data_IF_091156696494
#
_entry.id   IF_091156696494
#
_cell.length_a   1.000
_cell.length_b   1.000
_cell.length_c   1.000
_cell.angle_alpha   90.00
_cell.angle_beta   90.00
_cell.angle_gamma   90.00
#
_symmetry.space_group_name_H-M   'P 1'
#
loop_
_entity.id
_entity.type
_entity.pdbx_description
1 polymer ?
#
# COMPACT_ATOMS: atom_id res chain seq x y z
N UNK A 1 8.01 4.10 -20.35
CA UNK A 1 8.67 4.38 -19.55
C UNK A 1 7.79 5.53 -18.15
N UNK A 2 8.66 4.85 -17.17
CA UNK A 2 7.78 5.37 -15.64
C UNK A 2 8.54 6.79 -15.73
N UNK A 3 7.23 8.22 -15.55
CA UNK A 3 7.76 9.47 -15.34
C UNK A 3 7.87 9.53 -13.50
N UNK A 4 8.83 10.26 -13.32
CA UNK A 4 9.74 10.52 -12.15
C UNK A 4 8.34 11.10 -11.29
N UNK A 5 8.08 12.10 -11.96
CA UNK A 5 6.72 12.77 -11.15
C UNK A 5 5.86 11.85 -10.52
N UNK A 6 5.53 10.73 -11.31
CA UNK A 6 3.83 9.77 -10.68
C UNK A 6 4.53 9.39 -9.14
N UNK A 7 5.86 8.64 -8.79
CA UNK A 7 6.83 8.56 -7.90
C UNK A 7 6.31 9.70 -7.01
N UNK A 8 6.26 10.74 -6.63
CA UNK A 8 6.32 11.85 -6.36
C UNK A 8 4.78 12.32 -5.79
N UNK A 9 4.10 12.03 -6.78
CA UNK A 9 2.38 12.07 -6.31
C UNK A 9 1.82 11.96 -5.65
N UNK A 10 1.76 10.37 -5.05
CA UNK A 10 1.46 9.81 -3.80
C UNK A 10 2.51 9.74 -2.90
N UNK A 11 1.56 9.36 -1.60
CA UNK A 11 2.75 9.12 -0.29
C UNK A 11 3.29 7.48 -0.66
N UNK A 12 2.62 6.45 -1.43
CA UNK A 12 3.75 5.17 -1.36
C UNK A 12 4.45 5.47 -2.12
N UNK A 13 4.33 6.13 -2.94
CA UNK A 13 5.87 6.42 -3.81
C UNK A 13 7.01 7.21 -2.92
N UNK A 14 6.35 8.47 -2.50
CA UNK A 14 7.84 9.23 -1.73
C UNK A 14 8.15 7.74 -0.91
N UNK A 15 7.54 7.26 -0.23
CA UNK A 15 8.22 6.23 0.82
C UNK A 15 8.91 5.22 0.46
N UNK A 16 8.41 4.84 -1.28
CA UNK A 16 9.10 4.14 -2.19
C UNK A 16 10.51 4.75 -2.14
N UNK A 17 10.25 5.54 -2.62
CA UNK A 17 11.72 6.76 -2.79
C UNK A 17 12.74 6.66 -0.98
N UNK A 18 12.05 6.99 -0.58
CA UNK A 18 13.26 6.84 1.00
C UNK A 18 13.32 5.45 1.19
N UNK A 19 12.38 4.48 1.33
CA UNK A 19 13.13 3.16 1.49
C UNK A 19 14.44 2.49 0.39
N UNK A 20 14.21 3.36 -0.61
CA UNK A 20 15.40 2.71 -1.22
C UNK A 20 16.24 3.42 -1.06
N UNK A 21 16.50 4.70 -0.91
CA UNK A 21 17.55 5.67 0.15
C UNK A 21 18.16 5.41 1.33
N UNK A 22 16.76 4.90 2.30
CA UNK A 22 17.60 3.84 3.26
C UNK A 22 19.01 2.62 2.58
N UNK A 23 17.83 2.02 2.36
CA UNK A 23 18.69 0.83 1.98
C UNK A 23 19.75 1.02 1.07
N UNK A 24 20.28 2.01 0.22
CA UNK A 24 21.55 2.44 -0.09
C UNK A 24 22.48 2.68 0.80
N UNK A 25 21.93 3.55 1.72
CA UNK A 25 22.84 4.45 2.64
C UNK A 25 23.11 3.39 4.08
N UNK A 26 22.10 2.53 4.15
CA UNK A 26 22.91 1.34 5.30
C UNK A 26 23.83 0.25 4.39
N UNK A 27 23.55 0.52 2.93
CA UNK A 27 24.64 -0.46 2.50
C UNK A 27 26.29 -0.04 2.66
N UNK A 28 26.15 1.09 2.38
CA UNK A 28 27.66 1.98 2.75
C UNK A 28 27.78 2.04 3.98
N UNK A 29 27.47 2.08 5.24
CA UNK A 29 27.76 1.62 6.55
C UNK A 29 28.01 0.61 7.07
N UNK A 30 29.21 0.51 7.98
CA UNK A 30 30.15 -0.37 8.68
C UNK A 30 29.77 -0.15 10.06
N UNK A 31 29.63 0.98 10.25
CA UNK A 31 29.39 1.48 11.89
C UNK A 31 27.99 2.47 11.73
N UNK A 32 27.06 2.03 12.87
CA UNK A 32 26.18 3.39 12.83
C UNK A 32 27.22 4.95 13.09
N UNK A 33 26.70 5.62 11.99
CA UNK A 33 27.28 7.58 12.17
C UNK A 33 25.83 8.33 12.52
N UNK A 34 26.37 8.97 13.31
CA UNK A 34 25.30 10.24 14.00
C UNK A 34 25.08 11.22 12.70
N UNK A 35 26.05 10.93 11.59
CA UNK A 35 26.04 12.08 10.69
C UNK A 35 25.26 11.80 9.43
N UNK A 36 25.02 10.45 9.48
CA UNK A 36 24.56 9.36 7.92
C UNK A 36 23.06 9.98 7.96
N UNK A 37 22.65 9.96 7.12
CA UNK A 37 21.08 9.98 6.42
C UNK A 37 19.92 8.97 7.29
N UNK A 38 20.42 7.88 7.41
CA UNK A 38 19.67 6.70 8.07
C UNK A 38 19.26 7.70 10.33
N UNK A 39 20.23 8.09 10.36
CA UNK A 39 20.28 9.10 11.51
C UNK A 39 20.12 10.10 11.61
N UNK A 40 19.40 11.06 10.83
CA UNK A 40 18.94 12.52 10.56
C UNK A 40 17.56 11.51 10.24
N UNK A 41 17.29 11.06 9.07
CA UNK A 41 15.99 10.54 9.01
C UNK A 41 15.27 10.06 10.05
N UNK A 42 16.06 9.18 11.20
CA UNK A 42 14.89 8.73 12.35
C UNK A 42 15.25 9.74 13.14
N UNK A 43 15.58 11.04 13.58
CA UNK A 43 15.06 12.07 14.17
C UNK A 43 14.62 12.31 13.78
N UNK A 44 14.31 13.08 12.50
CA UNK A 44 13.06 14.39 11.95
C UNK A 44 11.81 13.57 11.75
N UNK A 45 12.12 12.31 11.84
CA UNK A 45 10.55 11.53 11.42
C UNK A 45 10.13 11.43 12.88
N UNK A 46 10.50 11.21 13.83
CA UNK A 46 10.53 11.00 15.05
C UNK A 46 9.28 12.38 15.31
N UNK A 47 10.32 13.62 15.13
CA UNK A 47 9.80 15.02 15.82
C UNK A 47 8.68 15.64 14.71
N UNK A 48 7.96 14.87 13.77
CA UNK A 48 7.62 14.73 12.69
C UNK A 48 5.98 14.15 13.08
N UNK A 49 6.40 13.02 13.93
CA UNK A 49 5.20 12.09 13.89
C UNK A 49 4.40 12.51 14.73
N UNK A 50 2.67 12.38 14.50
CA UNK A 50 1.45 12.92 15.35
C UNK A 50 1.42 11.97 16.60
N UNK A 51 1.90 10.76 16.62
CA UNK A 51 2.06 9.68 17.51
C UNK A 51 3.46 9.72 18.13
N UNK A 52 4.61 10.82 18.11
CA UNK A 52 5.91 10.28 18.99
C UNK A 52 5.41 10.73 20.30
N UNK A 53 5.85 9.52 21.41
CA UNK A 53 6.18 9.46 22.43
C UNK A 53 4.89 8.77 23.30
N UNK A 54 3.96 7.96 22.12
CA UNK A 54 3.36 6.80 22.34
C UNK A 54 3.28 6.24 21.12
N UNK A 55 3.59 6.14 20.08
CA UNK A 55 3.24 4.94 19.01
C UNK A 55 4.47 5.15 18.70
N UNK A 56 5.68 6.00 18.73
CA UNK A 56 7.13 5.86 18.48
C UNK A 56 7.88 6.72 19.57
N UNK A 57 8.71 5.19 19.62
CA UNK A 57 9.71 5.39 21.18
C UNK A 57 10.86 5.33 20.93
N UNK A 58 11.50 6.00 20.95
CA UNK A 58 13.23 6.05 21.18
C UNK A 58 13.92 5.20 21.91
N UNK A 59 14.49 4.09 22.20
CA UNK A 59 14.80 3.43 23.39
C UNK A 59 16.54 3.98 23.24
N UNK A 60 16.47 4.79 24.87
CA UNK A 60 17.14 5.00 25.20
C UNK A 60 18.09 3.93 26.29
N UNK A 61 19.16 3.59 26.09
CA UNK A 61 19.59 2.93 27.47
C UNK A 61 20.09 3.86 28.67
N UNK A 62 19.74 4.91 28.86
CA UNK A 62 20.34 5.63 29.82
C UNK A 62 19.08 6.25 30.53
N UNK A 63 18.94 6.41 32.30
CA UNK A 63 17.95 6.84 33.31
C UNK A 63 17.52 7.97 33.06
N UNK A 64 18.62 9.08 32.06
CA UNK A 64 18.08 10.07 32.03
C UNK A 64 17.08 10.77 30.75
N UNK A 65 16.44 11.55 31.01
CA UNK A 65 15.44 11.79 29.59
C UNK A 65 16.64 12.19 28.36
N UNK A 66 16.14 11.45 27.23
CA UNK A 66 16.80 11.63 26.73
C UNK A 66 16.14 12.61 25.27
N UNK A 67 16.53 13.83 24.70
CA UNK A 67 15.64 14.70 23.87
C UNK A 67 16.72 14.49 22.63
N UNK A 68 15.50 14.18 21.81
CA UNK A 68 15.83 13.32 20.47
C UNK A 68 16.69 14.93 20.05
N UNK A 69 17.43 14.97 19.43
CA UNK A 69 18.01 16.38 18.95
C UNK A 69 16.87 16.32 17.69
N UNK A 70 16.41 17.99 17.03
CA UNK A 70 15.82 18.92 16.24
C UNK A 70 16.65 18.21 15.07
N UNK A 71 16.32 17.74 13.79
CA UNK A 71 16.78 17.65 12.80
C UNK A 71 15.69 18.19 11.66
N UNK A 72 16.22 19.43 11.22
CA UNK A 72 15.44 19.70 9.86
C UNK A 72 14.90 19.47 8.96
N UNK A 73 13.77 19.24 7.87
CA UNK A 73 14.00 18.50 6.38
C UNK A 73 14.81 18.93 5.77
N UNK A 74 15.15 20.58 5.82
CA UNK A 74 16.48 21.08 5.16
C UNK A 74 17.42 19.92 5.29
N UNK A 75 18.28 19.61 6.70
CA UNK A 75 19.13 18.71 7.04
C UNK A 75 18.85 17.59 6.79
N UNK A 76 18.03 16.78 6.33
CA UNK A 76 18.04 15.46 6.41
C UNK A 76 17.65 15.52 4.48
N UNK A 77 17.39 16.35 4.14
CA UNK A 77 17.41 16.69 2.54
C UNK A 77 18.90 16.41 1.47
N UNK A 78 19.48 17.90 2.63
CA UNK A 78 21.21 17.71 2.51
C UNK A 78 22.13 16.42 2.63
N UNK A 79 21.52 15.70 3.65
CA UNK A 79 22.33 14.39 4.39
C UNK A 79 21.41 13.23 2.96
N UNK A 80 20.43 13.17 2.41
CA UNK A 80 20.27 12.40 1.33
C UNK A 80 20.62 12.95 -0.10
N UNK A 81 21.26 14.24 -0.15
CA UNK A 81 21.95 14.55 -1.51
C UNK A 81 23.01 13.76 -1.17
N UNK A 82 23.92 13.61 -0.48
CA UNK A 82 25.39 12.82 -0.53
C UNK A 82 25.55 11.41 -0.88
N UNK A 83 24.01 10.51 -0.15
CA UNK A 83 23.82 9.39 -0.58
C UNK A 83 24.05 8.85 -1.82
N UNK A 84 24.84 7.57 -1.91
CA UNK A 84 25.35 7.09 -3.05
C UNK A 84 24.39 6.17 -3.69
N UNK A 85 23.60 6.19 -4.64
CA UNK A 85 22.01 5.66 -4.57
C UNK A 85 23.10 4.02 -5.20
N UNK A 86 22.66 2.90 -5.24
CA UNK A 86 22.72 1.71 -5.05
C UNK A 86 22.59 1.64 -7.01
N UNK A 87 22.89 0.59 -7.42
CA UNK A 87 22.45 -0.20 -8.71
C UNK A 87 21.01 -0.68 -8.36
N UNK A 88 20.28 -0.58 -9.40
CA UNK A 88 19.08 -0.38 -8.99
C UNK A 88 18.72 -2.41 -9.34
N UNK A 89 18.13 -3.17 -8.60
CA UNK A 89 17.93 -4.53 -8.36
C UNK A 89 16.52 -5.10 -8.26
N UNK A 90 16.15 -6.01 -8.63
CA UNK A 90 14.57 -6.59 -8.52
C UNK A 90 14.83 -6.65 -7.31
N UNK A 91 15.66 -7.14 -6.36
CA UNK A 91 15.53 -7.65 -4.73
C UNK A 91 15.57 -6.07 -4.33
N UNK A 92 16.52 -5.31 -4.18
CA UNK A 92 16.25 -3.69 -3.70
C UNK A 92 14.92 -3.17 -4.22
N UNK A 93 14.25 -3.45 -5.38
CA UNK A 93 13.46 -2.44 -5.47
C UNK A 93 12.12 -3.37 -4.28
N UNK A 94 11.84 -4.13 -4.57
CA UNK A 94 10.64 -5.60 -3.90
C UNK A 94 11.10 -5.48 -2.37
N UNK A 95 12.29 -5.20 -1.68
CA UNK A 95 12.61 -4.67 -0.35
C UNK A 95 11.93 -3.21 0.07
N UNK A 96 12.12 -2.48 -0.94
CA UNK A 96 12.07 -0.96 -0.73
C UNK A 96 10.22 -0.67 -1.15
N UNK A 97 9.81 -1.50 -2.01
CA UNK A 97 8.15 -1.97 -2.34
C UNK A 97 7.67 -1.90 -0.86
N UNK A 98 8.21 -3.43 -0.60
CA UNK A 98 7.34 -4.27 0.50
C UNK A 98 7.18 -3.25 1.84
N UNK A 99 8.44 -2.43 2.04
CA UNK A 99 8.44 -1.58 3.07
C UNK A 99 7.58 -0.38 3.42
N UNK A 100 7.84 0.38 1.93
CA UNK A 100 6.73 1.16 1.76
C UNK A 100 4.89 0.91 1.82
N UNK A 101 4.81 -0.26 0.95
CA UNK A 101 3.06 -0.97 1.42
C UNK A 101 3.01 -1.75 2.82
N UNK A 102 3.67 -2.15 3.44
CA UNK A 102 4.00 -2.49 4.91
C UNK A 102 3.38 -1.16 5.81
N UNK A 103 4.19 -0.05 5.58
CA UNK A 103 3.69 0.97 6.48
C UNK A 103 2.56 1.59 6.28
N UNK A 104 1.58 1.30 5.04
CA UNK A 104 0.44 2.16 4.77
C UNK A 104 -0.99 1.71 5.45
N UNK A 105 -1.31 2.75 6.50
CA UNK A 105 -2.36 2.81 7.61
C UNK A 105 -3.23 4.02 7.70
N UNK A 106 -4.24 3.48 6.45
CA UNK A 106 -5.61 4.44 6.17
C UNK A 106 -6.20 4.79 7.03
N UNK A 107 -5.91 4.23 8.29
CA UNK A 107 -6.98 4.21 9.56
C UNK A 107 -6.75 5.52 10.40
N UNK A 108 -5.44 5.80 10.47
CA UNK A 108 -4.68 6.52 11.10
C UNK A 108 -3.93 7.89 10.20
N UNK A 109 -3.37 8.74 10.59
CA UNK A 109 -2.50 9.84 10.14
C UNK A 109 -1.36 9.41 9.69
N UNK A 110 -0.85 9.84 8.75
CA UNK A 110 0.44 9.69 8.31
C UNK A 110 1.21 9.91 9.33
N UNK A 111 2.63 8.83 9.34
CA UNK A 111 3.83 8.80 10.22
C UNK A 111 4.44 10.10 9.75
N UNK A 112 5.59 9.30 10.14
CA UNK A 112 6.70 11.10 10.59
C UNK A 112 7.24 10.73 9.56
N UNK A 113 7.87 9.37 8.58
CA UNK A 113 8.64 9.48 7.58
C UNK A 113 7.77 9.77 6.33
N UNK A 114 6.13 9.70 5.92
CA UNK A 114 5.21 10.34 5.08
C UNK A 114 5.62 11.71 5.73
N UNK A 115 5.05 12.46 6.61
CA UNK A 115 5.26 14.00 6.47
C UNK A 115 6.35 14.31 6.60
N UNK A 116 7.70 13.63 7.02
CA UNK A 116 9.05 14.05 6.29
C UNK A 116 8.67 14.05 4.91
N UNK A 117 8.73 12.92 4.35
CA UNK A 117 8.68 13.08 3.04
C UNK A 117 7.92 13.93 2.23
N UNK A 118 7.21 14.68 2.24
CA UNK A 118 5.77 15.46 2.13
C UNK A 118 6.31 16.95 2.08
N UNK A 119 7.73 16.98 2.82
CA UNK A 119 8.18 18.34 2.51
C UNK A 119 8.41 19.10 1.76
N UNK A 120 8.97 20.29 1.34
CA UNK A 120 9.01 20.80 0.16
C UNK A 120 10.77 20.52 -0.53
N UNK A 121 11.89 20.42 0.94
CA UNK A 121 12.81 20.13 0.79
C UNK A 121 13.50 18.61 0.22
N UNK A 122 12.43 17.78 0.99
CA UNK A 122 12.42 16.74 0.72
C UNK A 122 12.29 15.74 -0.20
N UNK A 123 11.18 16.63 -1.25
CA UNK A 123 10.33 16.54 -2.68
C UNK A 123 11.06 16.77 -3.14
N UNK A 124 12.10 17.72 -3.51
CA UNK A 124 13.23 18.31 -4.10
C UNK A 124 14.14 17.14 -4.43
N UNK A 125 14.76 16.77 -2.67
CA UNK A 125 15.91 15.54 -3.03
C UNK A 125 15.50 14.10 -3.09
N UNK A 126 14.25 13.65 -2.90
CA UNK A 126 13.75 12.97 -3.82
C UNK A 126 14.01 12.90 -4.97
N UNK A 127 13.23 13.54 -6.11
CA UNK A 127 13.30 13.67 -7.34
C UNK A 127 14.77 12.94 -7.45
N UNK A 128 16.05 13.18 -7.42
CA UNK A 128 17.07 12.36 -7.59
C UNK A 128 17.01 10.82 -7.76
N UNK A 129 16.37 10.14 -6.91
CA UNK A 129 16.22 9.44 -6.32
C UNK A 129 15.04 8.43 -7.37
N UNK A 130 14.09 9.42 -7.77
CA UNK A 130 12.63 9.03 -8.64
C UNK A 130 13.39 8.90 -10.10
N UNK A 131 14.43 9.46 -10.51
CA UNK A 131 14.98 9.63 -11.56
C UNK A 131 15.72 8.85 -11.91
N UNK A 132 16.28 8.12 -11.20
CA UNK A 132 17.20 7.28 -10.91
C UNK A 132 16.50 5.61 -11.00
N UNK A 133 15.49 5.25 -10.02
CA UNK A 133 14.84 4.10 -10.31
C UNK A 133 13.95 4.30 -11.78
N UNK A 134 13.20 5.23 -11.91
CA UNK A 134 12.26 5.48 -13.58
C UNK A 134 13.48 5.00 -14.96
N UNK A 135 14.42 5.62 -15.06
CA UNK A 135 15.67 4.53 -15.82
C UNK A 135 15.82 3.96 -15.81
N UNK A 136 15.70 2.54 -14.59
CA UNK A 136 15.83 1.97 -14.91
C UNK A 136 14.85 0.82 -15.44
N UNK A 137 15.16 -0.54 -16.08
CA UNK A 137 14.33 -1.50 -16.71
C UNK A 137 13.72 -2.52 -15.53
N UNK A 138 14.37 -2.21 -14.62
CA UNK A 138 13.55 -3.24 -13.39
C UNK A 138 12.00 -2.69 -13.32
N UNK A 139 11.59 -1.53 -13.04
CA UNK A 139 10.22 -0.60 -13.06
C UNK A 139 9.36 -1.18 -14.42
N UNK A 140 9.83 -1.41 -15.48
CA UNK A 140 8.60 -1.60 -16.49
C UNK A 140 7.62 -2.33 -15.92
N UNK A 141 7.41 -3.41 -15.73
CA UNK A 141 6.69 -4.19 -15.32
C UNK A 141 5.10 -3.36 -14.19
N UNK A 142 5.83 -2.17 -13.78
CA UNK A 142 5.21 -1.77 -12.51
C UNK A 142 3.72 -1.04 -13.19
N UNK A 143 3.75 -0.86 -14.70
CA UNK A 143 2.69 0.12 -15.63
C UNK A 143 2.14 -1.48 -16.53
N UNK A 144 2.80 -2.99 -16.03
CA UNK A 144 2.19 -3.81 -17.16
C UNK A 144 0.21 -4.39 -16.64
N UNK A 145 -0.76 -4.59 -17.72
CA UNK A 145 -1.73 -4.74 -17.07
C UNK A 145 -1.72 -6.29 -16.47
N UNK A 146 -2.84 -6.77 -15.82
CA UNK A 146 -3.06 -8.29 -15.73
C UNK A 146 -2.78 -9.02 -16.44
N UNK A 147 -2.29 -9.96 -15.76
CA UNK A 147 -1.39 -10.92 -15.99
C UNK A 147 -2.49 -12.92 -16.47
N UNK A 148 -2.93 -12.88 -16.91
CA UNK A 148 -3.73 -14.41 -16.78
C UNK A 148 -3.11 -15.24 -16.32
N UNK A 149 -1.55 -15.54 -17.33
CA UNK A 149 -1.51 -16.92 -17.03
C UNK A 149 -0.27 -16.87 -15.98
N UNK A 150 -0.69 -16.12 -14.95
CA UNK A 150 0.14 -15.88 -13.96
C UNK A 150 -0.19 -15.05 -12.92
N UNK A 151 -0.96 -16.00 -12.07
CA UNK A 151 -1.99 -15.34 -10.92
C UNK A 151 -2.15 -16.47 -9.48
N UNK A 152 -1.34 -16.07 -8.30
CA UNK A 152 -1.21 -16.21 -7.14
C UNK A 152 -2.61 -15.90 -6.27
N UNK A 153 -3.14 -16.61 -5.42
CA UNK A 153 -4.10 -16.29 -4.18
C UNK A 153 -3.55 -16.69 -3.34
N UNK A 154 -3.00 -15.72 -1.77
CA UNK A 154 -2.30 -16.08 -1.13
C UNK A 154 -3.11 -15.92 0.39
N UNK A 155 -2.98 -17.35 0.86
CA UNK A 155 -4.01 -17.58 2.38
C UNK A 155 -2.48 -17.61 3.41
N UNK A 156 -2.56 -16.98 4.39
CA UNK A 156 -1.90 -16.75 5.36
C UNK A 156 -2.03 -18.14 6.75
N UNK A 157 -1.20 -18.18 7.28
CA UNK A 157 -1.28 -18.92 8.58
C UNK A 157 -1.37 -18.46 9.47
N UNK A 158 -2.48 -18.70 10.62
CA UNK A 158 -3.40 -20.03 10.50
C UNK A 158 -4.50 -19.63 10.25
N UNK A 159 -4.59 -18.96 9.11
CA UNK A 159 -6.18 -18.57 8.33
C UNK A 159 -6.53 -20.27 7.78
N UNK A 160 -7.81 -20.24 8.54
CA UNK A 160 -8.52 -21.42 7.69
C UNK A 160 -9.51 -21.34 6.52
N UNK A 161 -9.84 -20.11 6.11
CA UNK A 161 -10.99 -20.04 5.62
C UNK A 161 -10.15 -19.76 3.70
N UNK A 162 -10.48 -20.32 3.49
CA UNK A 162 -10.68 -19.92 1.65
C UNK A 162 -11.36 -18.75 1.08
N UNK A 163 -10.68 -18.12 0.69
CA UNK A 163 -10.97 -16.66 -0.37
C UNK A 163 -12.40 -17.25 -1.19
N UNK A 164 -13.66 -16.31 -0.52
CA UNK A 164 -15.29 -16.63 -1.22
C UNK A 164 -15.07 -15.88 -2.57
N UNK A 165 -15.77 -17.02 -3.15
CA UNK A 165 -16.04 -16.74 -4.60
C UNK A 165 -16.78 -15.66 -4.94
N UNK A 166 -17.39 -14.70 -5.30
CA UNK A 166 -18.23 -13.63 -5.52
C UNK A 166 -19.71 -14.17 -6.29
N UNK A 167 -20.30 -14.20 -6.13
CA UNK A 167 -21.46 -14.10 -7.06
C UNK A 167 -22.57 -12.59 -7.08
N UNK A 168 -23.40 -12.45 -7.81
CA UNK A 168 -23.81 -11.47 -8.16
C UNK A 168 -25.00 -11.23 -6.73
N UNK A 169 -25.77 -12.43 -6.11
CA UNK A 169 -26.37 -12.37 -4.64
C UNK A 169 -25.40 -11.74 -4.00
N UNK A 170 -24.47 -12.45 -3.45
CA UNK A 170 -23.38 -11.94 -2.63
C UNK A 170 -23.29 -10.49 -2.49
N UNK A 171 -22.86 -9.92 -3.69
CA UNK A 171 -22.41 -8.81 -4.27
C UNK A 171 -23.48 -7.43 -3.61
N UNK A 172 -24.83 -7.84 -4.22
CA UNK A 172 -25.80 -7.10 -3.90
C UNK A 172 -26.07 -7.17 -2.57
N UNK A 173 -25.82 -8.29 -1.82
CA UNK A 173 -26.14 -8.40 -0.38
C UNK A 173 -25.12 -7.23 0.47
N UNK A 174 -24.03 -7.38 -0.27
CA UNK A 174 -22.84 -6.49 0.52
C UNK A 174 -23.22 -5.03 0.31
N UNK A 175 -23.46 -4.65 -0.96
CA UNK A 175 -24.38 -3.55 -0.91
C UNK A 175 -25.33 -2.91 -0.04
N UNK A 176 -26.43 -3.46 -0.15
CA UNK A 176 -27.27 -3.25 0.75
C UNK A 176 -26.98 -3.23 2.04
N UNK A 177 -25.77 -3.93 2.78
CA UNK A 177 -25.14 -3.46 4.38
C UNK A 177 -24.41 -2.55 4.22
N UNK A 178 -23.42 -2.08 2.80
CA UNK A 178 -23.33 -0.59 3.04
C UNK A 178 -23.91 0.62 2.98
N UNK A 179 -25.03 0.44 2.28
CA UNK A 179 -26.33 1.18 2.10
C UNK A 179 -26.76 1.64 3.73
N UNK A 180 -26.87 0.53 4.20
CA UNK A 180 -27.50 0.67 5.73
C UNK A 180 -26.35 0.56 6.56
N UNK A 181 -25.15 0.77 6.26
CA UNK A 181 -24.10 1.15 7.20
C UNK A 181 -23.69 2.43 7.14
N UNK A 182 -23.79 2.62 5.98
CA UNK A 182 -23.98 4.48 5.71
C UNK A 182 -25.50 5.21 6.49
N UNK A 183 -26.17 4.96 6.22
CA UNK A 183 -27.69 5.52 7.00
C UNK A 183 -27.28 5.13 8.74
N UNK A 184 -26.52 4.07 8.91
CA UNK A 184 -26.54 4.48 10.73
C UNK A 184 -25.75 5.30 10.79
N UNK A 185 -24.61 5.01 10.00
CA UNK A 185 -23.27 6.04 10.09
C UNK A 185 -23.55 7.50 10.27
N UNK A 186 -24.52 7.84 9.49
CA UNK A 186 -25.42 9.32 9.75
C UNK A 186 -25.72 9.21 10.98
N UNK A 187 -26.59 8.66 11.34
CA UNK A 187 -27.54 9.07 12.33
C UNK A 187 -26.91 8.98 14.15
N UNK A 188 -25.80 7.72 13.77
CA UNK A 188 -24.65 7.63 15.41
C UNK A 188 -23.66 8.05 15.54
N UNK A 189 -22.91 8.35 14.64
CA UNK A 189 -21.42 8.51 14.85
C UNK A 189 -21.30 10.10 14.63
N UNK A 190 -20.47 10.25 15.58
CA UNK A 190 -19.58 11.90 15.98
C UNK A 190 -19.67 13.03 14.79
N UNK A 191 -20.33 14.05 14.54
CA UNK A 191 -20.86 14.70 13.63
C UNK A 191 -19.14 15.45 13.07
N UNK A 192 -18.21 15.49 14.03
CA UNK A 192 -16.76 16.16 14.11
C UNK A 192 -16.50 14.83 12.82
N UNK A 193 -15.55 15.53 12.38
CA UNK A 193 -14.59 14.59 11.89
C UNK A 193 -13.50 14.17 12.27
N UNK A 194 -13.04 14.91 13.15
CA UNK A 194 -11.72 14.59 14.02
C UNK A 194 -11.96 14.07 14.95
N UNK A 195 -13.31 13.27 15.47
CA UNK A 195 -13.42 12.60 16.73
C UNK A 195 -12.56 11.28 16.60
N UNK A 196 -12.13 11.01 17.53
CA UNK A 196 -11.32 9.64 17.58
C UNK A 196 -12.47 8.12 17.52
N UNK A 197 -12.65 7.71 15.90
CA UNK A 197 -13.61 6.87 15.39
C UNK A 197 -13.05 6.21 14.33
N UNK A 198 -13.02 5.02 14.37
CA UNK A 198 -13.08 4.01 13.44
C UNK A 198 -13.37 2.93 12.72
N UNK A 199 -13.47 2.23 11.92
CA UNK A 199 -14.62 1.24 11.34
C UNK A 199 -14.05 0.63 10.00
N UNK A 200 -14.89 0.46 9.30
CA UNK A 200 -14.68 0.07 7.84
C UNK A 200 -13.99 1.27 7.20
N UNK A 201 -12.55 1.09 6.87
CA UNK A 201 -11.66 2.05 5.91
C UNK A 201 -11.51 1.84 4.68
N UNK A 202 -11.38 0.78 4.61
CA UNK A 202 -11.34 -0.02 2.99
C UNK A 202 -12.05 0.44 2.02
N UNK A 203 -11.58 0.67 0.55
CA UNK A 203 -12.38 1.30 -0.67
C UNK A 203 -11.90 0.13 -1.89
N UNK A 204 -11.29 -0.92 -1.25
CA UNK A 204 -11.38 -2.58 -1.59
C UNK A 204 -12.79 -2.99 -2.25
N UNK A 205 -13.05 -4.24 -3.05
CA UNK A 205 -14.46 -5.35 -2.97
C UNK A 205 -14.03 -5.67 -1.85
N UNK A 206 -14.74 -6.33 -1.40
CA UNK A 206 -15.48 -6.81 -0.08
C UNK A 206 -14.33 -7.82 0.31
N UNK A 207 -13.43 -7.94 1.46
CA UNK A 207 -12.03 -8.35 1.94
C UNK A 207 -12.44 -9.82 1.87
N UNK A 208 -13.59 -10.58 2.06
CA UNK A 208 -13.55 -11.77 2.11
C UNK A 208 -13.78 -12.57 0.34
N UNK A 209 -13.22 -11.59 -0.59
CA UNK A 209 -13.27 -12.49 -1.93
C UNK A 209 -11.66 -12.64 -2.26
N UNK A 210 -12.06 -13.48 -3.45
CA UNK A 210 -10.90 -14.12 -3.44
C UNK A 210 -10.26 -12.30 -4.52
N UNK A 211 -8.70 -12.64 -4.21
CA UNK A 211 -7.88 -11.92 -4.98
C UNK A 211 -6.64 -12.55 -5.07
N UNK A 212 -5.62 -12.00 -6.57
CA UNK A 212 -4.83 -12.37 -7.10
C UNK A 212 -3.46 -11.71 -7.23
N UNK A 213 -2.40 -12.16 -7.34
CA UNK A 213 -0.92 -11.21 -7.87
C UNK A 213 -0.17 -11.92 -8.67
N UNK A 214 0.51 -11.24 -9.24
CA UNK A 214 1.28 -12.17 -10.18
C UNK A 214 2.96 -12.40 -9.64
N UNK A 215 3.35 -13.72 -10.41
CA UNK A 215 5.02 -13.71 -9.88
C UNK A 215 5.66 -13.02 -10.06
N UNK A 216 6.92 -12.57 -9.37
CA UNK A 216 7.98 -11.71 -9.05
C UNK A 216 9.40 -12.27 -9.70
N UNK A 217 10.06 -11.55 -10.13
CA UNK A 217 11.38 -12.40 -10.79
C UNK A 217 12.30 -13.48 -9.62
N UNK A 218 12.22 -13.15 -8.85
CA UNK A 218 12.73 -14.70 -7.58
C UNK A 218 11.71 -15.81 -7.83
N UNK A 219 10.33 -15.78 -8.33
CA UNK A 219 9.54 -17.13 -8.34
C UNK A 219 8.25 -16.89 -7.24
N UNK A 220 8.81 -15.77 -6.70
CA UNK A 220 7.62 -15.46 -5.26
C UNK A 220 5.99 -14.71 -5.83
N UNK A 221 5.24 -14.95 -5.30
CA UNK A 221 4.19 -14.26 -5.55
C UNK A 221 4.38 -12.47 -4.86
N UNK A 222 3.43 -12.17 -5.95
CA UNK A 222 3.50 -10.72 -5.10
C UNK A 222 3.17 -10.28 -4.15
N UNK A 223 1.81 -10.98 -3.90
CA UNK A 223 0.83 -10.94 -3.01
C UNK A 223 1.77 -11.30 -1.05
N UNK A 224 3.09 -12.07 -1.41
CA UNK A 224 3.94 -12.46 0.09
C UNK A 224 4.42 -11.39 0.52
N UNK A 225 4.67 -10.28 -0.37
CA UNK A 225 5.28 -9.39 -0.18
C UNK A 225 4.77 -7.91 0.19
N UNK A 226 4.11 -7.79 -1.00
CA UNK A 226 2.61 -6.39 -0.94
C UNK A 226 2.06 -6.61 -0.50
N UNK A 227 1.83 -6.67 1.32
CA UNK A 227 0.41 -6.24 2.05
C UNK A 227 0.84 -4.95 2.86
N UNK A 228 -0.41 -4.05 2.34
CA UNK A 228 -0.23 -3.21 3.83
C UNK A 228 -0.53 -3.89 5.50
N UNK A 229 -0.17 -3.28 6.07
CA UNK A 229 -0.54 -3.16 7.30
C UNK A 229 -0.03 -4.79 7.41
N UNK A 230 0.76 -5.33 7.33
CA UNK A 230 1.39 -6.74 7.76
C UNK A 230 1.08 -7.16 9.06
N UNK A 231 0.21 -8.15 9.56
CA UNK A 231 0.16 -8.22 10.93
C UNK A 231 1.35 -9.19 11.51
N UNK A 232 2.75 -9.42 10.50
CA UNK A 232 4.10 -10.53 11.17
C UNK A 232 3.73 -11.65 10.74
N UNK A 233 2.86 -12.11 9.74
CA UNK A 233 2.71 -13.70 9.27
C UNK A 233 4.59 -14.18 8.48
N UNK A 234 4.57 -15.42 8.74
CA UNK A 234 5.49 -15.80 8.25
C UNK A 234 5.80 -17.09 7.59
N UNK A 235 4.26 -17.19 7.34
CA UNK A 235 4.09 -18.68 6.59
C UNK A 235 2.50 -18.32 5.94
N UNK A 236 2.49 -19.20 4.82
CA UNK A 236 1.51 -18.61 3.25
C UNK A 236 1.56 -19.87 2.64
N UNK A 237 0.03 -20.38 2.13
CA UNK A 237 0.04 -21.07 1.25
C UNK A 237 -0.86 -20.17 -0.27
N UNK A 238 0.08 -20.19 -0.81
CA UNK A 238 -0.11 -19.64 -2.40
C UNK A 238 -0.67 -20.57 -3.32
N UNK A 239 -1.69 -20.40 -3.75
CA UNK A 239 -2.70 -21.23 -4.17
C UNK A 239 -2.62 -20.55 -6.46
N UNK A 240 -2.11 -21.53 -7.31
CA UNK A 240 -2.00 -21.06 -8.36
C UNK A 240 -3.61 -21.11 -8.76
N UNK A 241 -3.80 -19.79 -9.82
CA UNK A 241 -5.18 -19.61 -10.24
C UNK A 241 -5.40 -20.05 -11.72
N UNK A 242 -6.00 -20.31 -12.00
CA UNK A 242 -6.64 -20.82 -13.32
C UNK A 242 -7.69 -19.61 -14.06
N UNK A 243 -7.14 -18.66 -14.82
CA UNK A 243 -8.03 -17.36 -15.14
C UNK A 243 -8.95 -17.93 -16.27
N UNK A 244 -9.83 -17.98 -16.78
CA UNK A 244 -10.41 -18.36 -17.91
C UNK A 244 -10.94 -16.80 -18.60
N UNK A 245 -10.98 -16.93 -19.65
CA UNK A 245 -11.38 -15.44 -20.41
C UNK A 245 -12.21 -14.65 -19.57
N UNK A 246 -11.86 -13.18 -19.50
CA UNK A 246 -12.10 -12.62 -17.88
C UNK A 246 -12.29 -10.85 -18.52
N UNK A 247 -12.86 -10.16 -18.02
CA UNK A 247 -13.17 -8.75 -18.52
C UNK A 247 -12.71 -8.23 -17.28
N UNK A 248 -11.26 -7.63 -17.30
CA UNK A 248 -10.68 -6.69 -16.07
C UNK A 248 -10.52 -5.31 -16.23
N UNK A 249 -11.09 -4.19 -15.03
CA UNK A 249 -11.17 -3.26 -15.30
C UNK A 249 -9.60 -2.99 -14.97
N UNK A 250 -8.88 -2.24 -15.25
CA UNK A 250 -7.79 -1.70 -14.92
C UNK A 250 -7.63 -0.48 -14.07
N UNK A 251 -7.18 -0.33 -13.37
CA UNK A 251 -6.55 0.66 -12.40
C UNK A 251 -5.18 1.16 -12.52
N UNK A 252 -4.73 2.19 -13.63
CA UNK A 252 -3.18 2.45 -13.98
C UNK A 252 -2.89 3.81 -13.16
N UNK A 253 -3.98 4.82 -12.89
CA UNK A 253 -3.79 6.15 -12.24
C UNK A 253 -5.49 6.39 -11.43
N UNK A 254 -4.57 7.31 -10.95
CA UNK A 254 -5.69 8.27 -10.28
C UNK A 254 -7.20 8.37 -11.45
N UNK A 255 -6.83 8.61 -12.27
CA UNK A 255 -7.45 9.18 -13.53
C UNK A 255 -8.70 7.84 -13.76
N UNK A 256 -7.99 6.56 -14.09
CA UNK A 256 -8.30 5.70 -14.10
C UNK A 256 -9.99 5.03 -12.67
N UNK A 257 -9.28 5.38 -11.78
CA UNK A 257 -10.06 5.46 -10.97
C UNK A 257 -11.75 6.36 -10.43
N UNK A 258 -11.24 7.56 -10.54
CA UNK A 258 -11.80 8.76 -10.74
C UNK A 258 -13.24 8.18 -12.15
N UNK A 259 -13.02 8.03 -13.41
CA UNK A 259 -13.71 7.08 -14.01
C UNK A 259 -14.53 5.94 -13.75
N UNK A 260 -13.94 4.76 -12.60
CA UNK A 260 -14.31 4.04 -11.94
C UNK A 260 -15.46 4.63 -11.13
N UNK A 261 -15.04 5.30 -10.15
CA UNK A 261 -16.38 6.28 -9.53
C UNK A 261 -17.10 7.09 -9.49
N UNK A 262 -16.79 7.56 -10.74
CA UNK A 262 -18.30 8.43 -11.80
C UNK A 262 -19.43 7.59 -11.97
N UNK A 263 -18.38 6.49 -12.73
CA UNK A 263 -19.21 5.17 -13.71
C UNK A 263 -19.95 4.65 -12.49
N UNK A 264 -19.73 4.24 -11.64
CA UNK A 264 -20.30 3.21 -10.81
C UNK A 264 -20.37 4.17 -9.14
N UNK A 265 -20.88 5.13 -8.89
CA UNK A 265 -20.88 6.08 -7.50
C UNK A 265 -21.23 4.84 -6.57
N UNK A 266 -21.12 5.29 -5.12
CA UNK A 266 -21.32 4.33 -3.65
C UNK A 266 -21.10 5.28 -2.62
N UNK A 267 -22.40 6.16 -2.34
CA UNK A 267 -21.83 7.32 -0.96
C UNK A 267 -21.72 6.70 -0.22
N UNK A 268 -20.40 6.76 0.36
CA UNK A 268 -20.27 6.32 1.53
C UNK A 268 -19.20 7.43 2.67
N UNK A 269 -20.04 8.77 3.08
CA UNK A 269 -19.69 9.87 3.57
C UNK A 269 -19.71 9.90 4.49
N UNK A 270 -20.36 8.80 5.50
CA UNK A 270 -20.65 9.02 7.21
C UNK A 270 -19.82 7.75 7.20
N UNK A 271 -19.43 6.48 6.46
CA UNK A 271 -19.17 5.78 6.82
C UNK A 271 -17.46 5.74 6.48
N UNK A 272 -16.99 6.57 6.42
CA UNK A 272 -15.31 6.85 5.91
C UNK A 272 -14.91 7.58 6.32
N UNK A 273 -15.40 8.95 6.63
CA UNK A 273 -15.41 10.20 6.83
C UNK A 273 -14.17 10.30 8.25
N UNK A 274 -14.25 9.54 9.27
CA UNK A 274 -13.31 9.59 10.55
C UNK A 274 -11.97 8.92 9.78
N UNK A 275 -12.23 7.95 8.97
CA UNK A 275 -10.76 7.20 8.68
C UNK A 275 -9.59 8.17 7.71
N UNK A 276 -10.79 8.37 6.72
CA UNK A 276 -10.57 9.16 5.26
C UNK A 276 -9.68 10.39 5.37
N UNK A 277 -10.44 11.20 6.50
CA UNK A 277 -10.30 12.44 7.02
C UNK A 277 -9.03 12.36 8.05
N UNK A 278 -8.34 11.37 8.52
CA UNK A 278 -6.70 11.73 9.29
C UNK A 278 -5.99 11.20 8.41
N UNK A 279 -6.22 10.01 6.90
CA UNK A 279 -5.22 10.07 6.39
C UNK A 279 -5.05 11.33 5.02
N UNK A 280 -5.68 12.21 5.17
CA UNK A 280 -6.19 12.71 3.88
C UNK A 280 -5.90 14.53 4.31
N UNK A 281 -6.81 14.61 5.47
CA UNK A 281 -6.85 16.14 5.92
C UNK A 281 -8.39 16.48 5.32
N UNK A 282 -8.65 16.03 4.55
CA UNK A 282 -10.19 16.63 3.87
C UNK A 282 -11.16 15.96 4.80
N UNK A 283 -12.06 17.24 4.75
CA UNK A 283 -13.61 17.53 4.83
C UNK A 283 -14.48 17.21 4.12
N UNK A 284 -15.52 16.79 3.65
CA UNK A 284 -16.49 16.22 2.44
C UNK A 284 -17.61 15.48 2.09
N UNK A 285 -18.10 15.15 0.97
CA UNK A 285 -18.47 14.08 0.85
C UNK A 285 -17.66 13.51 0.02
N UNK A 286 -18.04 11.74 -0.02
CA UNK A 286 -17.09 10.63 -0.34
C UNK A 286 -17.87 9.34 -0.87
N UNK A 287 -17.28 8.78 -1.90
CA UNK A 287 -17.33 8.06 -2.57
C UNK A 287 -15.99 7.28 -2.92
N UNK A 288 -17.04 5.85 -3.06
CA UNK A 288 -16.28 4.94 -4.04
C UNK A 288 -17.08 3.68 -5.26
N UNK A 289 -16.13 3.07 -5.55
CA UNK A 289 -17.27 2.28 -6.44
C UNK A 289 -18.11 1.23 -5.89
N UNK A 290 -19.03 1.57 -6.33
CA UNK A 290 -20.35 0.19 -5.97
C UNK A 290 -20.08 -1.12 -6.72
N UNK A 291 -18.84 -1.81 -6.26
CA UNK A 291 -18.56 -3.52 -6.31
C UNK A 291 -19.72 -3.86 -7.01
N UNK A 292 -20.77 -4.11 -6.43
CA UNK A 292 -21.91 -4.72 -6.98
C UNK A 292 -22.27 -4.71 -8.33
N UNK A 293 -22.12 -2.72 -9.25
CA UNK A 293 -22.61 -2.07 -10.03
C UNK A 293 -21.24 -3.03 -11.16
N UNK A 294 -20.14 -3.15 -10.65
CA UNK A 294 -18.86 -2.76 -11.70
C UNK A 294 -18.81 -4.13 -12.17
N UNK A 295 -19.33 -5.62 -11.14
CA UNK A 295 -19.10 -7.01 -11.49
C UNK A 295 -19.79 -7.13 -12.62
N UNK A 296 -20.98 -6.25 -13.25
CA UNK A 296 -22.15 -6.59 -14.39
C UNK A 296 -21.61 -6.44 -15.45
N UNK A 297 -20.30 -5.62 -15.77
CA UNK A 297 -19.31 -5.11 -16.26
C UNK A 297 -17.86 -5.78 -16.52
N UNK A 298 -17.66 -6.35 -15.45
CA UNK A 298 -16.23 -6.58 -15.00
C UNK A 298 -15.86 -7.92 -14.22
N UNK A 299 -15.54 -8.95 -14.49
CA UNK A 299 -15.24 -9.81 -14.16
C UNK A 299 -13.80 -10.40 -13.00
N UNK A 300 -12.92 -9.23 -12.93
CA UNK A 300 -12.19 -9.00 -12.06
C UNK A 300 -11.68 -6.90 -11.86
N UNK A 301 -11.09 -6.86 -11.31
CA UNK A 301 -10.76 -5.28 -11.12
C UNK A 301 -8.94 -5.40 -10.77
N UNK A 302 -8.16 -4.94 -11.43
CA UNK A 302 -6.76 -4.58 -11.01
C UNK A 302 -6.28 -3.50 -10.93
N UNK A 303 -5.57 -3.68 -9.82
CA UNK A 303 -4.65 -2.12 -9.33
C UNK A 303 -3.40 -2.21 -9.95
N UNK A 304 -2.50 -1.49 -10.68
CA UNK A 304 -1.44 -1.60 -10.85
C UNK A 304 -0.27 -1.12 -9.94
N UNK A 305 0.98 -1.57 -9.89
CA UNK A 305 2.13 -1.07 -8.87
C UNK A 305 2.08 0.19 -9.25
N UNK A 306 1.96 1.01 -10.52
CA UNK A 306 1.94 2.48 -10.60
C UNK A 306 1.33 2.86 -9.82
N UNK A 307 -0.66 2.65 -10.05
CA UNK A 307 -1.61 3.61 -10.02
C UNK A 307 -1.55 3.34 -8.45
N UNK A 308 -1.03 2.22 -7.83
CA UNK A 308 -0.99 1.97 -6.05
C UNK A 308 0.21 3.23 -5.81
N UNK A 309 1.52 3.49 -6.06
CA UNK A 309 2.69 4.21 -6.12
C UNK A 309 1.86 6.16 -6.25
N UNK A 310 1.43 6.12 -7.05
CA UNK A 310 0.92 7.28 -7.51
C UNK A 310 -0.36 7.94 -6.67
N UNK A 311 -0.93 6.94 -6.17
CA UNK A 311 -3.09 7.73 -5.83
C UNK A 311 -2.99 6.97 -4.81
N UNK A 312 -2.96 5.59 -4.02
CA UNK A 312 -3.04 5.31 -2.74
C UNK A 312 -3.00 6.08 -1.56
N UNK A 313 -4.08 6.37 -0.96
CA UNK A 313 -3.86 7.09 0.28
C UNK A 313 -3.99 8.64 -0.12
N UNK A 314 -3.82 9.17 -0.83
CA UNK A 314 -4.31 10.92 -1.55
C UNK A 314 -6.05 10.80 -1.28
N UNK A 315 -6.43 12.13 -1.11
CA UNK A 315 -8.12 12.33 -1.46
C UNK A 315 -7.87 13.15 -2.79
N UNK A 316 -8.53 11.87 -3.96
CA UNK A 316 -8.84 11.99 -5.44
C UNK A 316 -10.15 12.39 -5.27
N UNK A 317 -9.88 13.50 -5.97
CA UNK A 317 -11.25 14.34 -6.42
C UNK A 317 -11.85 13.44 -7.36
N UNK A 318 -13.41 13.59 -7.16
CA UNK A 318 -14.50 13.01 -7.96
C UNK A 318 -15.50 13.93 -8.20
N UNK A 319 -15.77 15.03 -8.99
CA UNK A 319 -16.70 15.91 -9.40
C UNK A 319 -16.75 16.99 -8.08
N UNK A 320 -18.11 16.97 -6.93
CA UNK A 320 -18.19 17.27 -5.81
C UNK A 320 -18.04 16.56 -4.85
N UNK A 321 -17.13 15.66 -4.92
CA UNK A 321 -16.72 14.44 -4.14
C UNK A 321 -15.43 13.78 -4.10
N UNK A 322 -14.73 13.48 -3.31
CA UNK A 322 -13.88 12.81 -3.75
C UNK A 322 -13.65 11.07 -3.09
N UNK A 323 -12.70 10.14 -3.69
CA UNK A 323 -12.62 9.27 -3.14
C UNK A 323 -11.17 8.87 -2.71
N UNK A 324 -10.41 7.67 -1.96
CA UNK A 324 -9.33 6.99 -1.69
C UNK A 324 -9.06 5.55 -1.95
N UNK A 325 -8.00 5.62 -2.62
CA UNK A 325 -7.39 4.19 -3.04
C UNK A 325 -7.08 3.54 -1.83
N UNK A 326 -7.88 2.74 -0.81
CA UNK A 326 -7.77 2.10 0.81
C UNK A 326 -7.94 0.66 1.07
N UNK A 327 -6.55 0.29 1.04
CA UNK A 327 -6.87 -1.26 1.42
C UNK A 327 -6.63 -2.33 0.59
N UNK A 328 -5.54 -1.84 -0.75
CA UNK A 328 -5.59 -2.06 -1.53
C UNK A 328 -4.44 -2.78 -2.36
N UNK A 329 -3.82 -3.87 -2.07
CA UNK A 329 -2.36 -4.53 -2.50
C UNK A 329 -1.64 -3.94 -3.80
N UNK A 330 -0.53 -3.47 -4.34
CA UNK A 330 -0.35 -2.95 -5.31
C UNK A 330 0.02 -4.63 -6.57
N UNK A 331 -0.37 -4.64 -7.13
CA UNK A 331 -0.52 -5.72 -8.83
C UNK A 331 -1.63 -6.83 -8.30
N UNK A 332 -2.61 -5.91 -7.46
CA UNK A 332 -3.85 -7.25 -6.84
C UNK A 332 -4.64 -6.92 -7.86
N UNK A 333 -5.33 -8.30 -7.91
CA UNK A 333 -6.66 -8.14 -8.72
C UNK A 333 -7.78 -9.07 -7.89
N UNK A 334 -8.91 -8.24 -8.04
CA UNK A 334 -9.70 -8.90 -6.64
C UNK A 334 -10.93 -9.33 -8.12
N UNK A 335 -11.71 -10.68 -7.29
CA UNK A 335 -12.51 -11.00 -8.51
C UNK A 335 -14.16 -10.61 -7.76
N UNK A 336 -14.66 -10.39 -8.55
CA UNK A 336 -16.00 -9.79 -8.68
C UNK A 336 -17.14 -11.36 -8.97
N UNK A 337 -16.28 -12.19 -9.45
CA UNK A 337 -17.47 -13.23 -10.15
C UNK A 337 -16.55 -14.54 -9.46
N UNK A 338 -17.13 -15.63 -9.85
CA UNK A 338 -16.66 -17.24 -9.23
C UNK A 338 -16.06 -17.90 -10.35
N UNK A 339 -15.41 -17.12 -11.54
CA UNK A 339 -14.94 -17.63 -13.02
C UNK A 339 -13.74 -18.01 -12.30
N UNK A 340 -12.70 -18.30 -11.84
CA UNK A 340 -11.76 -18.74 -11.35
C UNK A 340 -11.37 -19.82 -10.54
N UNK A 341 -10.83 -20.84 -10.91
CA UNK A 341 -10.32 -21.79 -9.70
C UNK A 341 -9.24 -21.91 -9.59
N UNK A 342 -8.76 -22.50 -8.12
CA UNK A 342 -7.84 -22.58 -6.98
C UNK A 342 -7.15 -23.78 -7.48
N UNK A 343 -5.71 -23.97 -7.78
CA UNK A 343 -5.36 -25.31 -7.97
C UNK A 343 -4.40 -25.56 -6.64
N UNK A 344 -3.43 -26.69 -6.78
CA UNK A 344 -3.10 -27.20 -5.26
C UNK A 344 -1.94 -26.24 -5.05
N UNK A 345 -1.97 -25.71 -3.46
CA UNK A 345 -1.12 -25.09 -3.10
C UNK A 345 0.38 -25.69 -2.81
N UNK A 346 1.02 -24.24 -2.92
CA UNK A 346 2.96 -23.93 -2.35
C UNK A 346 2.80 -23.46 -1.24
N UNK A 347 3.47 -24.07 -0.46
CA UNK A 347 4.22 -23.45 1.29
C UNK A 347 4.66 -22.24 0.61
N UNK A 348 4.90 -21.50 0.97
CA UNK A 348 6.07 -19.82 1.47
C UNK A 348 6.35 -20.29 2.95
N UNK A 349 7.71 -20.11 3.25
CA UNK A 349 7.93 -19.28 4.39
C UNK A 349 8.91 -18.18 4.25
N UNK A 350 9.00 -17.45 5.27
CA UNK A 350 9.97 -16.06 5.52
C UNK A 350 10.82 -16.62 6.21
N UNK A 351 12.27 -16.50 5.45
CA UNK A 351 13.71 -16.43 6.27
C UNK A 351 14.04 -15.33 6.52
N UNK A 352 14.18 -14.51 7.52
CA UNK A 352 15.00 -13.60 7.80
C UNK A 352 16.30 -13.63 8.17
N UNK A 353 17.76 -13.00 7.46
CA UNK A 353 18.79 -13.26 7.11
C UNK A 353 19.27 -11.55 8.02
N UNK A 354 20.52 -11.71 8.32
CA UNK A 354 21.17 -10.38 8.50
C UNK A 354 21.17 -9.41 7.33
N UNK A 355 20.38 -8.39 7.08
CA UNK A 355 20.10 -7.30 5.99
C UNK A 355 19.20 -8.14 5.11
N UNK A 356 18.29 -9.16 4.96
CA UNK A 356 17.68 -9.50 3.82
C UNK A 356 16.55 -10.64 4.07
N UNK A 357 15.22 -10.29 4.15
CA UNK A 357 14.33 -11.00 4.54
C UNK A 357 14.05 -12.24 2.92
N UNK A 358 13.85 -13.04 2.78
CA UNK A 358 13.70 -14.18 1.57
C UNK A 358 12.37 -14.78 2.13
N UNK A 359 11.55 -15.11 0.72
CA UNK A 359 10.27 -16.17 0.66
C UNK A 359 10.77 -16.79 -0.06
N UNK A 360 10.36 -18.11 0.90
CA UNK A 360 11.26 -19.46 0.03
C UNK A 360 10.00 -20.36 -0.01
N UNK A 361 9.84 -20.86 -1.35
CA UNK A 361 9.32 -22.16 -1.17
C UNK A 361 9.72 -23.41 -0.39
N UNK A 362 8.68 -24.02 0.51
CA UNK A 362 8.94 -25.61 1.36
C UNK A 362 8.81 -26.40 0.46
N UNK A 363 9.86 -27.27 0.16
CA UNK A 363 9.41 -28.42 -0.88
C UNK A 363 8.70 -29.32 0.50
N UNK A 364 7.54 -30.35 0.05
CA UNK A 364 7.11 -31.11 1.10
C UNK A 364 8.33 -32.43 1.38
N UNK A 365 8.69 -32.24 2.48
CA UNK A 365 9.50 -33.55 3.11
C UNK A 365 8.61 -34.59 3.56
N UNK A 366 8.27 -35.61 2.33
CA UNK A 366 7.40 -36.95 2.62
C UNK A 366 8.02 -37.53 4.16
#
# INVERSE_FOLDING_TARGET
>A
MIHPELLLAGPRGRRLLLEYALISDNAAMTEYDEASFIAAMSKASYNLDPGRGTSRVILSFSDAEYVVPDVSPEEVARRLANVHLLPVTSVSLRTALARAVDNARYWQEPDGEDNLAATPPMLSGLRRVADHIAASTQVAWWTDPFQPNDQWSIRWFPDRYAPELADASWLARWREEEIAQEERSQRERPSDPTANWSGTWWSIPPYTLAHTSRTLSDGSPAGVWFVEDQAGHEQAAAHPVIVPKCRICEIESAEAWVDLCQRYPLDVTWGKRHDWYRTTGRIGRWVMPDWSAVAREYDGVHLTVMGYLSAAGVAIPVDDTASVIAGWNPDETWWLTNTISFGEPVVWALHRSEGEDAWERLEYRE
#
